data_IF_776053238485
#
_entry.id   IF_776053238485
#
_cell.length_a   1.000
_cell.length_b   1.000
_cell.length_c   1.000
_cell.angle_alpha   90.00
_cell.angle_beta   90.00
_cell.angle_gamma   90.00
#
_symmetry.space_group_name_H-M   'P 1'
#
loop_
_entity.id
_entity.type
_entity.pdbx_description
1 polymer ?
#
# COMPACT_ATOMS: atom_id res chain seq x y z
N UNK A 1 -15.15 5.68 -20.19
CA UNK A 1 -16.10 4.26 -20.18
C UNK A 1 -16.37 3.53 -18.74
N UNK A 2 -16.96 3.48 -18.27
CA UNK A 2 -17.34 3.06 -16.85
C UNK A 2 -16.90 1.30 -17.01
N UNK A 3 -15.80 1.11 -15.63
CA UNK A 3 -15.23 -0.48 -15.54
C UNK A 3 -17.07 -0.74 -15.28
N UNK A 4 -17.12 -1.94 -15.08
CA UNK A 4 -17.90 -3.07 -14.25
C UNK A 4 -17.59 -3.29 -13.55
N UNK A 5 -18.18 -3.96 -12.13
CA UNK A 5 -17.86 -4.70 -11.06
C UNK A 5 -16.54 -5.51 -10.74
N UNK A 6 -16.76 -6.49 -11.87
CA UNK A 6 -16.21 -7.79 -12.17
C UNK A 6 -14.87 -7.40 -12.89
N UNK A 7 -14.73 -6.50 -14.16
CA UNK A 7 -13.65 -5.57 -14.58
C UNK A 7 -12.85 -5.35 -13.57
N UNK A 8 -13.22 -4.63 -12.58
CA UNK A 8 -12.79 -3.30 -11.57
C UNK A 8 -12.16 -4.02 -10.69
N UNK A 9 -12.80 -5.70 -10.06
CA UNK A 9 -11.84 -6.51 -9.44
C UNK A 9 -10.94 -7.01 -10.41
N UNK A 10 -10.89 -7.61 -10.94
CA UNK A 10 -9.80 -8.05 -11.78
C UNK A 10 -8.62 -7.33 -12.32
N UNK A 11 -8.89 -6.14 -12.94
CA UNK A 11 -8.00 -5.42 -12.37
C UNK A 11 -6.98 -4.89 -10.89
N UNK A 12 -7.90 -5.11 -10.14
CA UNK A 12 -7.37 -4.62 -8.60
C UNK A 12 -6.31 -6.19 -8.46
N UNK A 13 -6.82 -6.98 -8.77
CA UNK A 13 -5.84 -8.67 -8.49
C UNK A 13 -4.71 -8.38 -9.53
N UNK A 14 -4.83 -8.31 -10.59
CA UNK A 14 -3.72 -7.86 -12.01
C UNK A 14 -3.05 -6.99 -10.97
N UNK A 15 -3.31 -5.73 -10.69
CA UNK A 15 -2.56 -4.50 -10.06
C UNK A 15 -1.40 -4.90 -9.06
N UNK A 16 -2.37 -5.88 -7.98
CA UNK A 16 -1.82 -6.39 -6.75
C UNK A 16 -0.64 -7.49 -6.87
N UNK A 17 -0.42 -7.99 -8.37
CA UNK A 17 -0.14 -9.25 -8.48
C UNK A 17 1.47 -8.77 -9.21
N UNK A 18 0.96 -7.57 -9.90
CA UNK A 18 1.88 -7.21 -10.66
C UNK A 18 3.23 -5.86 -9.79
N UNK A 19 2.37 -5.99 -8.84
CA UNK A 19 3.43 -4.58 -7.57
C UNK A 19 4.18 -5.81 -7.09
N UNK A 20 3.34 -6.53 -6.35
CA UNK A 20 4.04 -7.85 -5.33
C UNK A 20 5.15 -8.90 -5.70
N UNK A 21 5.09 -9.10 -7.19
CA UNK A 21 6.15 -9.57 -8.09
C UNK A 21 7.14 -8.62 -7.87
N UNK A 22 6.80 -7.15 -8.71
CA UNK A 22 8.18 -6.36 -8.98
C UNK A 22 8.94 -6.33 -7.71
N UNK A 23 8.33 -6.31 -6.09
CA UNK A 23 8.60 -5.71 -4.70
C UNK A 23 9.30 -7.09 -4.85
N UNK A 24 8.92 -8.29 -4.93
CA UNK A 24 9.78 -9.21 -4.42
C UNK A 24 11.07 -9.84 -4.97
N UNK A 25 10.83 -9.55 -6.43
CA UNK A 25 12.01 -9.74 -7.30
C UNK A 25 13.02 -8.64 -6.94
N UNK A 26 12.69 -7.68 -6.35
CA UNK A 26 13.87 -6.44 -6.47
C UNK A 26 14.15 -5.87 -5.06
N UNK A 27 13.37 -6.59 -4.08
CA UNK A 27 13.49 -5.92 -2.35
C UNK A 27 13.44 -7.16 -1.78
N UNK A 28 12.54 -8.44 -1.49
CA UNK A 28 12.81 -8.97 -0.43
C UNK A 28 11.72 -10.39 -0.96
N UNK A 29 11.84 -11.34 -1.70
CA UNK A 29 11.21 -12.54 -1.94
C UNK A 29 10.09 -12.87 -0.89
N UNK A 30 10.07 -12.32 0.13
CA UNK A 30 8.88 -12.92 1.21
C UNK A 30 7.65 -11.91 1.08
N UNK A 31 7.89 -10.80 -0.58
CA UNK A 31 6.86 -9.84 -0.33
C UNK A 31 5.46 -10.99 -1.23
N UNK A 32 4.23 -10.78 -0.47
CA UNK A 32 3.69 -11.61 -1.60
C UNK A 32 1.87 -10.61 -1.38
N UNK A 33 1.06 -11.43 -2.17
CA UNK A 33 -0.45 -10.12 -1.98
C UNK A 33 -0.68 -11.41 -0.61
N UNK A 34 -2.04 -10.85 -0.17
CA UNK A 34 -2.39 -10.93 1.12
C UNK A 34 -3.95 -11.49 1.19
N UNK A 35 -4.04 -12.69 1.48
CA UNK A 35 -5.48 -12.95 2.04
C UNK A 35 -5.96 -12.12 2.78
N UNK A 36 -7.54 -11.36 2.16
CA UNK A 36 -8.50 -10.66 2.85
C UNK A 36 -9.24 -11.20 3.85
N UNK A 37 -9.00 -10.28 5.34
CA UNK A 37 -9.72 -10.76 6.16
C UNK A 37 -10.91 -9.98 6.81
N UNK A 38 -11.65 -9.55 5.88
CA UNK A 38 -12.38 -8.46 5.87
C UNK A 38 -12.07 -7.31 7.12
N UNK A 39 -12.97 -6.78 8.47
CA UNK A 39 -12.49 -6.36 9.03
C UNK A 39 -11.12 -5.93 9.43
N UNK A 40 -10.74 -7.00 9.55
CA UNK A 40 -9.22 -7.04 10.53
C UNK A 40 -8.12 -7.13 9.02
N UNK A 41 -8.54 -6.33 7.95
CA UNK A 41 -7.75 -6.38 6.80
C UNK A 41 -6.30 -5.73 7.14
N UNK A 42 -5.51 -6.29 6.62
CA UNK A 42 -3.97 -5.70 7.25
C UNK A 42 -3.17 -5.65 5.96
N UNK A 43 -4.03 -4.72 4.69
CA UNK A 43 -3.34 -4.49 3.00
C UNK A 43 -3.58 -5.40 2.41
N UNK A 44 -3.06 -5.06 1.46
CA UNK A 44 -3.11 -6.13 -0.03
C UNK A 44 -2.29 -6.73 -0.59
N UNK A 45 -0.80 -5.92 0.02
CA UNK A 45 0.69 -7.15 -0.35
C UNK A 45 1.48 -6.94 1.33
N UNK A 46 1.72 -8.04 1.78
CA UNK A 46 2.81 -8.16 2.78
C UNK A 46 3.78 -8.22 2.53
N UNK A 47 4.45 -8.62 3.82
CA UNK A 47 6.27 -9.20 3.86
C UNK A 47 7.18 -8.12 3.65
N UNK A 48 6.47 -6.73 3.34
CA UNK A 48 7.63 -5.47 3.46
C UNK A 48 7.69 -5.14 4.74
N UNK A 49 9.42 -4.96 4.88
CA UNK A 49 9.85 -4.64 6.07
C UNK A 49 10.87 -3.48 5.65
N UNK A 50 11.05 -2.57 6.85
CA UNK A 50 11.64 -1.66 7.06
C UNK A 50 12.82 -1.57 8.42
N UNK A 51 14.05 -1.53 8.44
CA UNK A 51 14.24 -0.89 10.36
C UNK A 51 13.64 -2.37 10.91
N UNK A 52 13.24 -3.12 10.45
CA UNK A 52 12.69 -4.48 11.37
C UNK A 52 11.10 -4.08 11.82
N UNK A 53 10.29 -2.78 11.07
CA UNK A 53 8.98 -2.39 11.16
C UNK A 53 8.38 -3.41 9.83
N UNK A 54 6.97 -3.55 9.95
CA UNK A 54 6.78 -3.75 8.55
C UNK A 54 5.77 -3.01 8.16
N UNK A 55 5.75 -2.96 6.52
CA UNK A 55 5.10 -1.62 6.27
C UNK A 55 3.83 -1.86 4.96
N UNK A 56 2.63 -2.10 5.56
CA UNK A 56 1.49 -1.93 4.87
C UNK A 56 1.23 -1.20 3.70
N UNK A 57 0.88 -2.44 2.59
CA UNK A 57 0.99 -1.38 1.22
C UNK A 57 -0.86 -1.87 0.97
N UNK A 58 -1.69 -0.85 0.42
CA UNK A 58 -2.62 -1.19 -0.05
C UNK A 58 -2.13 -0.43 -1.83
N UNK A 59 -2.82 -1.40 -2.58
CA UNK A 59 -3.19 -1.17 -3.98
C UNK A 59 -4.12 -0.58 -4.60
N UNK A 60 -4.36 0.37 -5.36
CA UNK A 60 -5.49 0.92 -6.02
C UNK A 60 -4.98 0.74 -7.54
N UNK A 61 -5.97 0.27 -7.99
CA UNK A 61 -6.16 0.75 -9.76
C UNK A 61 -7.15 0.98 -10.37
N UNK A 62 -7.44 2.73 -10.48
CA UNK A 62 -8.54 2.96 -10.88
C UNK A 62 -8.30 3.48 -12.31
N UNK A 63 -7.70 2.91 -12.60
CA UNK A 63 -7.74 3.28 -14.03
C UNK A 63 -6.74 4.62 -14.56
N UNK A 64 -5.93 4.68 -13.33
CA UNK A 64 -5.36 6.41 -13.54
C UNK A 64 -5.99 7.44 -12.61
N UNK A 65 -6.95 7.47 -12.19
CA UNK A 65 -7.73 7.98 -11.38
C UNK A 65 -6.95 8.75 -10.23
N UNK A 66 -6.68 9.20 -9.20
CA UNK A 66 -6.33 9.36 -8.01
C UNK A 66 -6.91 9.62 -6.80
N UNK A 67 -7.16 9.06 -5.70
CA UNK A 67 -8.16 9.40 -4.84
C UNK A 67 -7.44 9.39 -3.21
N UNK A 68 -6.12 10.45 -3.16
CA UNK A 68 -5.35 10.23 -2.03
C UNK A 68 -5.69 9.94 -0.68
N UNK A 69 -6.83 10.55 -0.29
CA UNK A 69 -7.57 11.18 0.85
C UNK A 69 -8.10 10.18 1.36
N UNK A 70 -8.97 9.46 0.83
CA UNK A 70 -9.35 8.33 1.28
C UNK A 70 -8.93 6.66 1.16
N UNK A 71 -7.88 7.05 0.32
CA UNK A 71 -6.92 5.87 0.08
C UNK A 71 -6.05 5.84 1.08
N UNK A 72 -5.54 6.74 1.51
CA UNK A 72 -4.39 7.04 2.62
C UNK A 72 -5.53 6.63 4.33
N UNK A 73 -6.38 7.06 4.29
CA UNK A 73 -6.88 6.44 5.01
C UNK A 73 -7.61 5.43 5.57
N UNK A 74 -7.65 4.42 4.25
CA UNK A 74 -7.62 3.24 4.23
C UNK A 74 -6.53 2.24 4.86
N UNK A 75 -5.10 2.87 4.33
CA UNK A 75 -4.04 2.27 4.47
C UNK A 75 -3.54 2.79 6.10
N UNK A 76 -4.27 3.84 6.47
CA UNK A 76 -4.01 4.07 7.89
C UNK A 76 -4.88 2.72 9.37
N UNK A 77 -5.79 2.80 9.01
CA UNK A 77 -6.64 2.01 9.38
C UNK A 77 -5.82 0.03 9.38
N UNK A 78 -5.02 -0.11 7.89
CA UNK A 78 -4.95 -1.12 7.93
C UNK A 78 -3.28 -1.28 8.62
N UNK A 79 -2.66 -0.28 8.71
CA UNK A 79 -1.63 -0.14 9.58
C UNK A 79 -1.71 -0.40 11.00
N UNK A 80 -2.89 0.11 11.57
CA UNK A 80 -3.18 -0.08 12.62
C UNK A 80 -3.64 -1.57 13.31
N UNK A 81 -4.19 -2.35 12.23
CA UNK A 81 -4.81 -3.80 12.56
C UNK A 81 -3.43 -4.48 12.46
N UNK A 82 -2.51 -4.10 11.44
CA UNK A 82 -1.01 -4.86 11.14
C UNK A 82 0.10 -4.51 12.62
N UNK A 83 -0.22 -3.52 13.40
CA UNK A 83 0.61 -2.65 14.31
C UNK A 83 1.98 -2.55 13.38
N UNK A 84 1.72 -1.64 11.99
CA UNK A 84 2.69 -1.53 11.36
C UNK A 84 3.48 -0.19 11.56
N UNK A 85 4.93 -0.05 11.03
CA UNK A 85 5.27 1.01 11.04
C UNK A 85 5.22 2.00 10.37
N UNK A 86 4.97 1.90 8.97
CA UNK A 86 3.80 2.72 7.74
C UNK A 86 3.13 1.60 6.77
N UNK A 87 1.76 3.05 6.94
CA UNK A 87 1.03 2.11 5.39
C UNK A 87 0.93 2.60 4.38
N UNK A 88 1.37 3.05 3.34
CA UNK A 88 1.32 3.45 1.84
C UNK A 88 0.41 3.04 1.02
N UNK A 89 0.13 3.67 0.18
CA UNK A 89 -0.83 3.34 -1.02
C UNK A 89 -0.19 3.16 -2.04
N UNK A 90 -0.16 2.54 -3.37
CA UNK A 90 0.69 2.04 -4.56
C UNK A 90 -0.80 1.98 -5.48
N UNK A 91 -0.61 2.98 -6.44
CA UNK A 91 -1.89 3.76 -7.82
C UNK A 91 -0.94 3.95 -8.66
N UNK A 92 -2.25 3.26 -9.71
CA UNK A 92 -2.13 2.86 -11.02
C UNK A 92 -1.80 4.10 -11.42
N UNK A 93 -0.48 4.67 -12.05
CA UNK A 93 -0.40 5.53 -12.93
C UNK A 93 -0.63 5.22 -14.36
N UNK A 94 -1.29 6.43 -14.71
CA UNK A 94 -2.09 6.73 -16.50
C UNK A 94 -0.73 6.31 -17.48
N UNK A 95 -0.83 5.67 -18.59
CA UNK A 95 0.22 5.76 -19.52
C UNK A 95 1.14 5.09 -19.23
N UNK A 96 1.20 4.02 -18.30
CA UNK A 96 1.99 3.36 -18.33
C UNK A 96 1.65 2.00 -17.29
N UNK A 97 2.26 0.81 -17.71
CA UNK A 97 2.53 -0.70 -17.42
C UNK A 97 3.26 -1.23 -16.44
N UNK A 98 4.30 -0.38 -16.43
CA UNK A 98 5.60 -0.58 -15.96
C UNK A 98 5.34 -0.51 -14.45
N UNK A 99 6.01 -1.34 -13.18
CA UNK A 99 5.68 -1.41 -11.71
C UNK A 99 6.81 -0.66 -11.20
N UNK A 100 7.70 -0.24 -11.25
CA UNK A 100 8.37 1.00 -11.14
C UNK A 100 7.88 2.68 -11.05
N UNK A 101 6.87 2.19 -12.08
CA UNK A 101 6.29 3.80 -12.36
C UNK A 101 5.51 4.52 -11.84
N UNK A 102 4.61 3.14 -11.00
CA UNK A 102 3.15 3.47 -10.67
C UNK A 102 3.49 4.61 -9.28
N UNK A 103 2.77 5.22 -8.47
CA UNK A 103 2.64 6.08 -7.73
C UNK A 103 2.66 5.29 -6.26
N UNK A 104 3.49 5.93 -5.82
CA UNK A 104 3.20 5.87 -4.14
C UNK A 104 2.96 6.84 -3.57
N UNK A 105 1.12 6.99 -2.78
CA UNK A 105 1.02 7.91 -2.00
C UNK A 105 0.76 7.62 -0.79
N UNK A 106 1.17 8.49 0.20
CA UNK A 106 1.60 8.57 1.45
C UNK A 106 1.77 9.95 2.21
N UNK A 107 1.22 10.31 3.43
CA UNK A 107 1.20 11.49 4.16
C UNK A 107 2.83 11.70 4.85
N UNK A 108 3.39 12.91 4.86
CA UNK A 108 4.75 13.12 5.37
C UNK A 108 4.92 12.30 6.60
N UNK A 109 3.72 12.43 7.64
CA UNK A 109 4.29 11.60 8.71
C UNK A 109 4.61 10.03 8.67
N UNK A 110 3.96 9.11 7.52
CA UNK A 110 4.26 8.47 7.00
C UNK A 110 6.43 7.98 6.32
N UNK A 111 6.14 9.11 5.95
CA UNK A 111 7.66 9.10 5.09
C UNK A 111 8.33 9.53 6.30
N UNK A 112 8.22 10.38 7.47
CA UNK A 112 9.35 10.56 8.61
C UNK A 112 9.05 9.03 9.56
N UNK A 113 7.93 8.49 9.13
CA UNK A 113 7.92 7.20 10.34
C UNK A 113 9.27 6.21 9.66
N UNK A 114 9.08 6.31 7.70
CA UNK A 114 10.02 5.02 7.44
C UNK A 114 11.40 5.69 7.54
N UNK A 115 11.96 7.16 7.21
CA UNK A 115 13.30 7.42 7.24
C UNK A 115 13.67 7.38 8.96
N UNK A 116 12.81 7.48 10.11
CA UNK A 116 13.46 6.97 11.01
C UNK A 116 13.24 5.66 11.76
N UNK A 117 12.77 5.01 11.44
CA UNK A 117 12.27 3.32 11.15
C UNK A 117 11.54 3.51 12.78
N UNK A 118 10.74 4.46 12.70
CA UNK A 118 9.81 4.46 14.54
C UNK A 118 9.34 5.64 14.05
N UNK A 119 7.86 5.43 14.78
CA UNK A 119 6.49 6.39 15.07
C UNK A 119 6.28 7.14 15.76
N UNK A 120 7.45 6.99 17.05
CA UNK A 120 7.36 8.08 18.41
C UNK A 120 7.16 9.36 18.44
N UNK A 121 7.73 10.00 16.91
CA UNK A 121 7.31 11.49 17.17
C UNK A 121 5.76 11.66 17.11
N UNK A 122 5.08 10.95 16.16
CA UNK A 122 3.64 10.88 15.59
C UNK A 122 2.86 10.83 16.89
N UNK A 123 3.29 9.58 17.72
CA UNK A 123 2.56 9.32 19.03
C UNK A 123 2.51 10.52 19.87
N UNK A 124 3.44 11.03 20.15
CA UNK A 124 4.15 11.87 20.91
C UNK A 124 3.09 13.20 20.50
N UNK A 125 3.15 13.54 19.33
CA UNK A 125 1.83 14.88 18.64
C UNK A 125 0.60 13.97 19.23
N UNK A 126 0.19 13.33 19.27
CA UNK A 126 -1.60 12.91 19.64
C UNK A 126 -1.79 13.05 21.06
N UNK A 127 -1.04 13.86 21.89
CA UNK A 127 -1.27 13.75 23.16
C UNK A 127 -2.32 14.98 23.52
#
# INVERSE_FOLDING_TARGET
MTRSRATAKKAGASFERLIADHLAAVVDDRIDRRVKTGSQDRGDIGGLRHMGGRVVIEAKDYGGRLMPGPWIGEAEVERGNDDALAGIVIAKRRGTTKPGQQFVLMTVDELTALLLGSRSHIETEEV
#
